data_IF_576395813289
#
_entry.id   IF_576395813289
#
_cell.length_a   1.000
_cell.length_b   1.000
_cell.length_c   1.000
_cell.angle_alpha   90.00
_cell.angle_beta   90.00
_cell.angle_gamma   90.00
#
_symmetry.space_group_name_H-M   'P 1'
#
loop_
_entity.id
_entity.type
_entity.pdbx_description
1 polymer ?
#
# COMPACT_ATOMS: atom_id res chain seq x y z
N UNK A 1 5.55 -20.70 9.97
CA UNK A 1 4.49 -21.46 8.26
C UNK A 1 3.74 -20.67 8.09
N UNK A 2 3.83 -19.42 7.38
CA UNK A 2 2.07 -19.28 6.81
C UNK A 2 2.00 -20.52 5.96
N UNK A 3 0.58 -20.81 6.06
CA UNK A 3 -0.60 -21.35 6.21
C UNK A 3 -1.47 -20.41 5.01
N UNK A 4 -1.29 -20.31 3.21
CA UNK A 4 -1.83 -20.09 2.33
C UNK A 4 -3.34 -20.65 2.68
N UNK A 5 -4.31 -20.42 3.34
CA UNK A 5 -6.03 -20.50 3.06
C UNK A 5 -6.31 -20.70 1.76
N UNK A 6 -7.16 -21.47 1.32
CA UNK A 6 -7.28 -22.01 -0.09
C UNK A 6 -7.73 -20.51 -0.24
N UNK A 7 -7.09 -19.91 -1.49
CA UNK A 7 -7.27 -18.93 -2.40
C UNK A 7 -8.81 -19.23 -3.03
N UNK A 8 -10.05 -18.95 -2.80
CA UNK A 8 -11.19 -18.52 -4.18
C UNK A 8 -10.31 -17.51 -4.87
N UNK A 9 -10.35 -17.90 -6.34
CA UNK A 9 -10.05 -17.20 -7.20
C UNK A 9 -11.19 -15.94 -7.84
N UNK A 10 -10.70 -15.02 -6.84
CA UNK A 10 -11.48 -13.82 -6.89
C UNK A 10 -11.59 -13.33 -8.55
N UNK A 11 -12.33 -12.95 -9.54
CA UNK A 11 -12.42 -12.82 -10.89
C UNK A 11 -11.55 -11.63 -11.11
N UNK A 12 -11.23 -11.71 -12.62
CA UNK A 12 -10.31 -10.70 -12.77
C UNK A 12 -11.17 -9.31 -12.79
N UNK A 13 -10.02 -8.70 -12.40
CA UNK A 13 -11.00 -7.43 -11.90
C UNK A 13 -9.58 -6.53 -10.88
N UNK A 14 -10.01 -5.46 -10.96
CA UNK A 14 -9.09 -4.42 -10.26
C UNK A 14 -9.83 -4.32 -9.01
N UNK A 15 -9.07 -4.17 -7.92
CA UNK A 15 -9.48 -3.39 -6.49
C UNK A 15 -8.77 -1.90 -6.49
N UNK A 16 -9.58 -1.25 -5.63
CA UNK A 16 -9.23 0.00 -5.13
C UNK A 16 -9.71 0.26 -3.39
N UNK A 17 -7.90 0.73 -2.83
CA UNK A 17 -8.43 1.29 -1.68
C UNK A 17 -8.12 2.79 -1.30
N UNK A 18 -9.02 3.29 -1.10
CA UNK A 18 -9.27 4.92 -0.35
C UNK A 18 -8.52 4.73 1.20
N UNK A 19 -7.70 5.56 1.28
CA UNK A 19 -6.52 5.73 2.46
C UNK A 19 -6.30 7.03 2.49
N UNK A 20 -7.22 7.15 3.98
CA UNK A 20 -7.40 8.41 4.33
C UNK A 20 -5.72 9.12 5.36
N UNK A 21 -5.29 9.79 4.99
CA UNK A 21 -4.32 10.35 5.73
C UNK A 21 -4.44 10.92 6.77
N UNK A 22 -4.03 11.11 8.14
CA UNK A 22 -4.33 11.52 9.28
C UNK A 22 -4.00 12.95 9.75
N UNK A 23 -1.90 13.37 9.01
CA UNK A 23 -1.45 14.08 9.13
C UNK A 23 -0.78 15.13 7.98
N UNK A 24 -1.22 14.65 6.63
CA UNK A 24 -0.55 14.39 5.48
C UNK A 24 -0.97 16.40 5.21
N UNK A 25 0.56 16.74 4.55
CA UNK A 25 0.56 18.16 4.44
C UNK A 25 0.07 18.12 2.76
N UNK A 26 0.29 17.35 2.05
CA UNK A 26 0.19 17.54 0.71
C UNK A 26 -1.36 16.99 -0.06
N UNK A 27 -1.75 15.96 0.67
CA UNK A 27 -3.03 15.11 0.03
C UNK A 27 -3.83 14.22 1.40
N UNK A 28 -5.08 14.67 1.21
CA UNK A 28 -5.90 14.06 2.34
C UNK A 28 -6.28 12.32 1.91
N UNK A 29 -6.25 12.12 0.74
CA UNK A 29 -6.51 10.81 0.65
C UNK A 29 -5.61 10.54 -0.88
N UNK A 30 -5.46 9.20 -0.41
CA UNK A 30 -4.90 8.20 -1.70
C UNK A 30 -5.93 7.19 -2.30
N UNK A 31 -6.10 7.46 -3.56
CA UNK A 31 -6.64 6.05 -4.37
C UNK A 31 -5.75 5.01 -4.76
N UNK A 32 -5.37 4.01 -3.92
CA UNK A 32 -3.99 2.69 -4.23
C UNK A 32 -5.36 1.76 -5.56
N UNK A 33 -4.99 1.52 -6.69
CA UNK A 33 -5.09 0.63 -7.24
C UNK A 33 -4.13 -0.73 -7.62
N UNK A 34 -5.02 -1.63 -7.28
CA UNK A 34 -3.93 -3.33 -7.65
C UNK A 34 -5.00 -4.27 -8.46
N UNK A 35 -4.56 -5.42 -8.70
CA UNK A 35 -5.51 -6.26 -9.37
C UNK A 35 -6.21 -7.04 -8.22
N UNK A 36 -7.16 -7.83 -8.69
CA UNK A 36 -8.15 -8.28 -7.37
C UNK A 36 -7.46 -9.74 -6.94
N UNK A 37 -6.24 -10.75 -7.85
CA UNK A 37 -5.96 -11.51 -7.52
C UNK A 37 -4.73 -11.04 -6.68
N UNK A 38 -4.00 -10.40 -5.93
CA UNK A 38 -3.54 -10.10 -5.02
C UNK A 38 -4.32 -9.33 -3.89
N UNK A 39 -5.11 -8.95 -4.08
CA UNK A 39 -6.02 -8.31 -2.90
C UNK A 39 -5.80 -8.42 -1.83
N UNK A 40 -6.17 -9.98 -1.24
CA UNK A 40 -6.00 -10.20 0.20
C UNK A 40 -4.40 -10.15 0.54
N UNK A 41 -3.48 -9.85 -0.32
CA UNK A 41 -2.30 -10.24 0.45
C UNK A 41 -1.43 -8.16 0.34
N UNK A 42 -2.14 -7.87 -0.53
CA UNK A 42 -1.90 -6.01 -0.16
C UNK A 42 -2.80 -5.79 0.96
N UNK A 43 -4.10 -5.86 1.28
CA UNK A 43 -5.07 -5.55 2.03
C UNK A 43 -4.19 -5.94 3.47
N UNK A 44 -3.91 -7.16 3.81
CA UNK A 44 -3.08 -8.07 4.90
C UNK A 44 -1.95 -7.12 5.07
N UNK A 45 -1.05 -6.68 4.52
CA UNK A 45 -0.32 -5.71 4.39
C UNK A 45 -0.12 -4.61 5.16
N UNK A 46 -0.96 -3.68 4.35
CA UNK A 46 -1.57 -2.56 4.06
C UNK A 46 -1.88 -2.38 6.00
N UNK A 47 -2.98 -3.04 6.09
CA UNK A 47 -3.31 -2.98 7.83
C UNK A 47 -2.56 -3.47 8.81
N UNK A 48 -1.58 -4.17 7.99
CA UNK A 48 -0.40 -4.34 9.26
C UNK A 48 0.06 -3.52 9.43
N UNK A 49 0.77 -2.50 8.29
CA UNK A 49 0.97 -0.99 8.23
C UNK A 49 0.18 -0.47 9.08
N UNK A 50 -0.99 0.12 8.73
CA UNK A 50 -1.46 0.77 9.28
C UNK A 50 -2.01 0.61 11.18
N UNK A 51 -1.83 -0.50 11.66
CA UNK A 51 -1.27 -1.03 12.74
C UNK A 51 -0.58 -0.96 13.24
N UNK A 52 0.52 -0.35 12.59
CA UNK A 52 1.89 -0.21 13.18
C UNK A 52 2.65 0.73 14.10
N UNK A 53 3.63 0.56 14.66
CA UNK A 53 3.94 1.79 15.32
C UNK A 53 4.89 2.89 13.98
N UNK A 54 4.85 2.23 13.18
CA UNK A 54 5.79 3.47 11.78
C UNK A 54 4.53 4.10 11.28
N UNK A 55 3.58 3.70 11.44
CA UNK A 55 2.14 4.24 11.03
C UNK A 55 2.15 5.81 11.66
N UNK A 56 3.53 6.35 11.57
CA UNK A 56 3.02 7.60 12.50
C UNK A 56 4.02 8.85 10.98
N UNK A 57 3.94 10.25 11.14
CA UNK A 57 4.13 11.10 10.23
C UNK A 57 5.54 11.41 10.63
N UNK A 58 6.11 11.07 11.74
CA UNK A 58 7.70 11.22 11.78
C UNK A 58 8.98 9.97 10.88
N UNK A 59 7.64 8.74 10.35
CA UNK A 59 8.48 7.78 10.13
C UNK A 59 8.16 7.78 8.77
N UNK A 60 6.57 8.20 8.27
CA UNK A 60 5.92 8.21 6.80
C UNK A 60 6.00 9.56 6.24
N UNK A 61 6.67 10.40 6.84
CA UNK A 61 7.08 11.56 6.07
C UNK A 61 5.81 12.67 5.25
N UNK A 62 5.50 12.83 4.44
CA UNK A 62 4.69 13.24 3.51
C UNK A 62 3.21 12.75 3.32
N UNK A 63 3.31 11.48 3.53
CA UNK A 63 2.40 10.62 3.60
C UNK A 63 1.03 10.54 4.90
N UNK A 64 2.01 10.88 5.75
CA UNK A 64 1.79 10.84 7.11
C UNK A 64 1.21 9.56 7.77
N UNK A 65 0.87 9.26 9.28
CA UNK A 65 -0.10 8.37 9.46
C UNK A 65 -1.64 7.89 8.77
N UNK A 66 -1.50 6.98 8.30
CA UNK A 66 -3.02 6.93 7.35
C UNK A 66 -4.12 5.67 7.87
N UNK A 67 -5.34 5.74 7.52
CA UNK A 67 -6.17 4.62 7.76
C UNK A 67 -6.66 4.17 6.29
N UNK A 68 -7.01 2.71 5.93
CA UNK A 68 -7.63 2.15 4.97
C UNK A 68 -9.42 2.55 5.40
N UNK A 69 -9.57 3.37 4.97
CA UNK A 69 -11.42 3.78 4.96
C UNK A 69 -12.20 3.09 3.79
N UNK A 70 -11.71 2.65 2.68
CA UNK A 70 -12.83 1.83 1.86
C UNK A 70 -11.97 0.97 0.95
N UNK A 71 -12.67 -0.45 0.47
CA UNK A 71 -11.80 -0.93 -0.03
C UNK A 71 -13.09 -1.15 -1.31
N UNK A 72 -13.01 -1.35 -2.33
CA UNK A 72 -13.99 -1.27 -3.46
C UNK A 72 -13.23 -2.72 -4.64
N UNK A 73 -14.21 -3.63 -4.23
CA UNK A 73 -13.57 -5.08 -4.73
C UNK A 73 -14.00 -5.58 -6.11
N UNK A 74 -13.23 -5.96 -7.31
CA UNK A 74 -13.68 -6.98 -8.21
C UNK A 74 -14.17 -5.67 -9.44
N UNK A 75 -13.84 -4.39 -9.34
CA UNK A 75 -14.12 -3.18 -10.31
C UNK A 75 -13.75 -3.80 -11.75
N UNK A 76 -14.93 -4.32 -12.57
CA UNK A 76 -14.56 -3.88 -13.73
C UNK A 76 -14.38 -2.75 -14.79
N UNK A 77 -14.77 -1.75 -13.98
CA UNK A 77 -14.18 -0.22 -14.54
C UNK A 77 -14.10 0.51 -13.71
N UNK A 78 -13.19 1.69 -13.53
CA UNK A 78 -13.63 2.78 -12.64
C UNK A 78 -13.30 4.56 -13.36
N UNK A 79 -14.19 5.29 -13.27
CA UNK A 79 -13.18 6.76 -13.89
C UNK A 79 -13.15 7.54 -12.29
N UNK A 80 -11.39 8.53 -12.89
CA UNK A 80 -11.60 9.58 -12.10
C UNK A 80 -12.14 10.65 -12.35
N UNK A 81 -12.72 11.62 -11.98
CA UNK A 81 -13.50 12.81 -11.97
C UNK A 81 -13.04 14.26 -11.29
N UNK A 82 -11.52 13.81 -11.68
CA UNK A 82 -10.89 15.14 -10.86
C UNK A 82 -11.15 17.08 -12.41
N UNK A 83 -11.81 17.98 -11.71
CA UNK A 83 -11.76 18.86 -12.54
C UNK A 83 -10.38 19.89 -12.80
N UNK A 84 -9.78 19.55 -11.67
CA UNK A 84 -8.45 20.54 -11.90
C UNK A 84 -7.20 19.05 -12.58
N UNK A 85 -7.41 17.77 -12.83
CA UNK A 85 -6.55 16.97 -13.27
C UNK A 85 -6.90 16.10 -14.52
N UNK A 86 -7.32 16.46 -15.43
CA UNK A 86 -8.42 15.52 -16.19
C UNK A 86 -7.40 14.25 -16.49
N UNK A 87 -6.38 13.97 -16.19
CA UNK A 87 -5.26 12.72 -16.70
C UNK A 87 -5.19 11.52 -14.86
N UNK A 88 -5.93 12.47 -13.91
CA UNK A 88 -6.11 12.05 -12.72
C UNK A 88 -6.30 10.87 -12.75
N UNK A 89 -4.72 9.91 -12.26
CA UNK A 89 -5.32 8.30 -12.04
C UNK A 89 -5.36 7.55 -10.68
N UNK A 90 -5.82 6.43 -10.15
CA UNK A 90 -5.25 5.83 -8.90
C UNK A 90 -4.20 5.85 -9.19
N UNK A 91 -2.91 6.08 -8.05
CA UNK A 91 -1.79 5.05 -7.64
C UNK A 91 -1.76 3.96 -8.11
N UNK A 92 -1.03 3.15 -9.06
CA UNK A 92 -0.55 1.48 -8.65
C UNK A 92 -0.24 1.15 -7.37
N UNK A 93 -0.77 0.05 -6.89
CA UNK A 93 0.67 -0.38 -5.63
C UNK A 93 1.85 -0.31 -5.68
N UNK A 94 2.33 -1.07 -7.31
CA UNK A 94 3.70 -0.64 -7.22
C UNK A 94 3.93 0.83 -6.62
N UNK A 95 3.80 2.11 -7.17
CA UNK A 95 4.21 2.83 -6.79
C UNK A 95 3.64 3.82 -5.44
N UNK A 96 2.59 3.20 -5.22
CA UNK A 96 2.33 3.49 -3.43
C UNK A 96 3.63 2.68 -2.29
N UNK A 97 3.95 1.55 -2.91
CA UNK A 97 4.58 0.65 -1.95
C UNK A 97 6.43 1.62 -2.17
N UNK A 98 6.79 2.02 -3.31
CA UNK A 98 8.03 2.55 -3.44
C UNK A 98 7.58 3.48 -3.05
N UNK A 99 6.76 4.48 -2.60
CA UNK A 99 6.64 5.66 -1.85
C UNK A 99 7.08 5.30 -0.34
N UNK A 100 6.21 4.30 -0.11
CA UNK A 100 6.82 4.09 1.53
C UNK A 100 7.90 3.42 1.47
N UNK A 101 9.04 2.65 0.79
CA UNK A 101 9.83 1.98 0.83
C UNK A 101 11.24 3.24 0.92
N UNK A 102 10.78 4.17 -0.23
CA UNK A 102 12.22 4.97 -0.18
C UNK A 102 12.11 6.09 1.67
N UNK A 103 11.04 5.77 1.92
CA UNK A 103 11.18 6.95 3.17
C UNK A 103 11.49 5.64 4.12
N UNK A 104 11.14 4.74 4.15
CA UNK A 104 11.95 3.70 5.33
C UNK A 104 12.99 3.51 5.01
N UNK A 105 13.61 2.92 3.69
CA UNK A 105 14.75 2.87 3.35
C UNK A 105 15.84 4.06 4.14
N UNK A 106 15.76 5.78 3.31
CA UNK A 106 16.37 6.74 4.34
C UNK A 106 16.25 6.93 5.29
N UNK A 107 15.36 5.72 6.57
CA UNK A 107 15.47 5.74 8.14
C UNK A 107 16.24 5.04 8.51
N UNK A 108 15.89 3.80 7.47
CA UNK A 108 17.26 2.61 7.93
C UNK A 108 18.40 2.97 8.01
N UNK A 109 19.17 3.61 7.05
CA UNK A 109 20.37 4.37 6.23
C UNK A 109 20.80 5.36 7.84
N UNK A 110 20.23 6.17 8.04
CA UNK A 110 19.82 7.21 8.79
C UNK A 110 20.34 6.72 10.19
N UNK A 111 19.71 5.08 10.46
CA UNK A 111 19.91 4.51 12.08
C UNK A 111 18.63 4.88 13.25
N UNK A 112 18.04 6.09 12.80
CA UNK A 112 16.51 6.57 13.57
C UNK A 112 15.53 5.61 13.90
N UNK A 113 15.39 4.32 13.77
CA UNK A 113 14.71 3.19 13.49
C UNK A 113 15.21 2.32 14.84
N UNK A 114 16.71 2.21 15.00
CA UNK A 114 17.51 1.29 15.60
C UNK A 114 17.00 -0.13 14.90
N UNK A 115 17.86 -1.28 15.20
CA UNK A 115 17.33 -2.69 14.86
C UNK A 115 15.91 -2.90 15.07
N UNK A 116 14.68 -3.00 14.12
CA UNK A 116 13.47 -3.32 14.44
C UNK A 116 13.07 -4.03 13.21
N UNK A 117 12.68 -5.47 13.91
CA UNK A 117 12.51 -6.81 12.96
C UNK A 117 11.08 -6.88 12.48
N UNK A 118 10.37 -5.57 12.76
CA UNK A 118 8.90 -4.93 12.46
C UNK A 118 9.43 -4.15 11.02
N UNK A 119 10.27 -3.35 11.24
CA UNK A 119 11.11 -2.68 10.14
C UNK A 119 11.55 -3.29 9.07
N UNK A 120 12.14 -4.66 9.44
CA UNK A 120 12.48 -5.20 8.33
C UNK A 120 11.52 -6.12 7.39
N UNK A 121 10.87 -6.89 8.17
CA UNK A 121 9.39 -7.57 7.66
C UNK A 121 8.68 -6.36 6.98
N UNK A 122 8.36 -5.85 7.18
CA UNK A 122 7.70 -4.27 6.65
C UNK A 122 8.20 -4.11 5.11
N UNK A 123 9.10 -3.72 5.09
CA UNK A 123 10.03 -3.09 4.03
C UNK A 123 10.10 -4.49 2.89
N UNK A 124 10.81 -5.58 3.43
CA UNK A 124 10.57 -6.59 2.83
C UNK A 124 9.49 -6.94 1.89
N UNK A 125 7.93 -6.73 2.85
CA UNK A 125 6.65 -7.22 1.79
C UNK A 125 6.38 -5.82 0.71
N UNK A 126 6.80 -4.52 1.36
CA UNK A 126 6.67 -3.40 0.18
C UNK A 126 7.92 -3.83 -0.54
N UNK A 127 8.80 -4.19 -0.54
CA UNK A 127 9.80 -4.62 -1.68
C UNK A 127 9.21 -5.86 -2.53
N UNK A 128 8.17 -6.75 -2.00
CA UNK A 128 7.67 -7.74 -3.00
C UNK A 128 6.57 -6.83 -3.91
N UNK A 129 5.89 -6.18 -3.15
CA UNK A 129 4.96 -5.33 -3.63
C UNK A 129 5.90 -3.95 -5.25
N UNK A 130 6.39 -3.36 -4.67
CA UNK A 130 7.41 -2.95 -5.53
C UNK A 130 7.45 -3.48 -7.29
N UNK A 131 8.07 -4.86 -6.98
CA UNK A 131 8.60 -5.90 -7.57
C UNK A 131 7.29 -7.05 -8.44
N UNK A 132 6.13 -6.73 -8.27
CA UNK A 132 5.33 -7.51 -8.48
C UNK A 132 5.34 -8.72 -8.46
N UNK A 133 6.14 -9.63 -7.24
CA UNK A 133 6.24 -11.02 -7.06
C UNK A 133 5.53 -11.80 -5.99
N UNK A 134 4.04 -10.88 -6.03
CA UNK A 134 3.38 -11.43 -5.31
C UNK A 134 2.29 -12.42 -5.97
N UNK A 135 2.14 -12.27 -7.99
CA UNK A 135 1.50 -12.93 -8.70
C UNK A 135 2.66 -14.37 -8.65
N UNK A 136 2.13 -15.24 -8.54
CA UNK A 136 3.15 -16.85 -8.62
C UNK A 136 3.00 -16.96 -10.41
N UNK A 137 4.29 -16.67 -10.41
CA UNK A 137 4.80 -16.99 -12.59
C UNK A 137 4.65 -18.59 -12.53
N UNK A 138 3.70 -18.67 -13.52
CA UNK A 138 2.73 -19.59 -13.52
C UNK A 138 4.07 -20.38 -14.71
#
# INVERSE_FOLDING_TARGET
MFGFGKKAKKPDGIDILIIKTVDAKNRNFYQVAFPSVVANDVLSMLQKLEKSKINQQEFLGEIGGFRIVTHLEALTSYDVLDDADMEAHPIQIPDFANMLLRRLEALDESGAMGESEDLAFIMGELTMLRDGSFVPQN
#
